data_IF_766576140636
#
_entry.id   IF_766576140636
#
_cell.length_a   1.000
_cell.length_b   1.000
_cell.length_c   1.000
_cell.angle_alpha   90.00
_cell.angle_beta   90.00
_cell.angle_gamma   90.00
#
_symmetry.space_group_name_H-M   'P 1'
#
loop_
_entity.id
_entity.type
_entity.pdbx_description
1 polymer ?
#
# COMPACT_ATOMS: atom_id res chain seq x y z
N UNK A 1 34.84 -20.79 -7.89
CA UNK A 1 34.88 -20.09 -7.07
C UNK A 1 33.21 -19.24 -7.30
N UNK A 2 32.14 -20.14 -6.55
CA UNK A 2 30.98 -19.68 -6.86
C UNK A 2 30.84 -17.93 -5.82
N UNK A 3 30.45 -17.72 -6.00
CA UNK A 3 29.48 -15.81 -5.54
C UNK A 3 28.54 -16.21 -5.41
N UNK A 4 27.82 -16.48 -4.40
CA UNK A 4 26.38 -16.20 -3.66
C UNK A 4 26.40 -14.93 -3.66
N UNK A 5 25.65 -14.20 -4.12
CA UNK A 5 24.98 -13.11 -4.11
C UNK A 5 23.69 -13.02 -2.84
N UNK A 6 24.11 -12.45 -1.88
CA UNK A 6 23.69 -12.69 -0.57
C UNK A 6 22.52 -11.09 -1.05
N UNK A 7 21.47 -11.16 -1.36
CA UNK A 7 20.48 -10.81 -1.23
C UNK A 7 20.34 -9.85 -0.12
N UNK A 8 20.87 -8.61 0.10
CA UNK A 8 20.12 -7.84 1.44
C UNK A 8 18.96 -7.59 0.93
N UNK A 9 17.79 -8.19 1.63
CA UNK A 9 17.08 -7.44 2.22
C UNK A 9 16.96 -6.44 3.57
N UNK A 10 17.21 -5.36 3.03
CA UNK A 10 16.91 -4.26 4.08
C UNK A 10 15.85 -4.72 4.91
N UNK A 11 16.37 -5.41 5.80
CA UNK A 11 15.21 -5.42 7.35
C UNK A 11 15.27 -4.04 7.83
N UNK A 12 14.26 -3.36 7.94
CA UNK A 12 14.02 -2.21 8.42
C UNK A 12 13.41 -2.52 10.05
N UNK A 13 14.45 -2.67 10.88
CA UNK A 13 14.00 -2.66 12.30
C UNK A 13 13.30 -1.34 12.48
N UNK A 14 12.06 -0.86 12.54
CA UNK A 14 12.02 0.38 12.63
C UNK A 14 11.73 0.80 14.29
N UNK A 15 12.45 1.16 14.60
CA UNK A 15 12.27 2.04 16.14
C UNK A 15 11.86 3.55 15.77
N UNK A 16 10.98 3.44 16.04
CA UNK A 16 10.14 4.97 16.40
C UNK A 16 10.65 5.88 17.33
N UNK A 17 11.27 6.94 16.90
CA UNK A 17 11.40 8.30 17.58
C UNK A 17 10.39 9.04 17.60
N UNK A 18 9.73 9.73 18.16
CA UNK A 18 8.63 10.69 18.76
C UNK A 18 8.89 11.99 17.87
N UNK A 19 8.20 12.63 16.75
CA UNK A 19 8.20 14.33 16.76
C UNK A 19 6.80 14.97 16.84
N UNK A 20 6.45 15.95 16.77
CA UNK A 20 4.72 16.39 16.66
C UNK A 20 4.96 16.39 15.54
N UNK A 21 3.87 15.81 14.99
CA UNK A 21 2.79 16.03 13.59
C UNK A 21 1.92 17.24 14.43
N UNK A 22 1.36 17.86 12.76
CA UNK A 22 0.41 18.95 12.61
C UNK A 22 -0.64 18.30 12.50
N UNK A 23 -1.65 18.97 13.24
CA UNK A 23 -3.43 18.26 12.86
C UNK A 23 -3.75 18.60 11.78
N UNK A 24 -4.25 17.94 10.74
CA UNK A 24 -5.59 18.33 9.77
C UNK A 24 -6.33 18.12 9.92
N UNK A 25 -7.27 18.94 9.26
CA UNK A 25 -8.92 19.01 9.81
C UNK A 25 -9.40 18.05 9.12
N UNK A 26 -10.45 17.15 9.39
CA UNK A 26 -11.05 16.20 8.28
C UNK A 26 -12.35 16.99 8.04
N UNK A 27 -12.92 16.92 6.53
CA UNK A 27 -14.43 17.04 6.38
C UNK A 27 -15.58 15.96 6.67
N UNK A 28 -16.69 16.38 7.15
CA UNK A 28 -17.66 15.21 6.96
C UNK A 28 -17.82 14.28 6.14
N UNK A 29 -18.25 13.25 6.82
CA UNK A 29 -18.43 12.13 6.12
C UNK A 29 -20.14 12.49 5.51
N UNK A 30 -20.38 11.92 4.09
CA UNK A 30 -21.42 12.10 3.70
C UNK A 30 -22.58 11.00 4.09
N UNK A 31 -23.69 11.54 4.78
CA UNK A 31 -24.91 10.26 5.27
C UNK A 31 -24.84 9.04 4.71
N UNK A 32 -25.06 7.92 5.40
CA UNK A 32 -25.12 6.45 5.11
C UNK A 32 -26.60 6.24 4.11
N UNK A 33 -26.41 5.50 2.99
CA UNK A 33 -27.69 5.32 2.21
C UNK A 33 -29.04 4.74 3.02
N UNK A 34 -30.32 4.60 2.61
CA UNK A 34 -31.31 4.28 2.98
C UNK A 34 -31.39 2.99 3.02
N UNK A 35 -31.73 1.89 4.16
CA UNK A 35 -31.91 1.19 3.99
C UNK A 35 -32.93 0.11 2.33
N UNK A 36 -31.76 -0.48 1.68
CA UNK A 36 -32.70 -0.76 0.31
C UNK A 36 -32.26 -0.13 -0.90
N UNK A 37 -31.41 1.05 -0.84
CA UNK A 37 -31.05 2.17 -1.47
C UNK A 37 -29.46 0.96 -2.41
N UNK A 38 -29.86 0.86 -3.52
CA UNK A 38 -28.42 -0.27 -4.27
C UNK A 38 -27.39 1.31 -4.08
N UNK A 39 -26.15 0.66 -3.64
CA UNK A 39 -25.23 1.82 -3.42
C UNK A 39 -24.92 2.01 -4.97
N UNK A 40 -24.56 3.30 -4.69
CA UNK A 40 -23.97 3.60 -6.69
C UNK A 40 -22.50 3.17 -6.66
N UNK A 41 -22.46 2.79 -8.00
CA UNK A 41 -21.19 2.66 -8.19
C UNK A 41 -20.00 3.31 -8.00
N UNK A 42 -19.08 2.55 -7.95
CA UNK A 42 -17.75 3.64 -7.40
C UNK A 42 -16.60 2.47 -7.89
N UNK A 43 -15.77 3.86 -8.65
CA UNK A 43 -14.20 3.65 -9.23
C UNK A 43 -13.19 4.48 -8.65
N UNK A 44 -12.46 3.14 -7.79
CA UNK A 44 -11.11 4.21 -7.75
C UNK A 44 -10.50 4.52 -9.05
N UNK A 45 -9.72 6.46 -8.98
CA UNK A 45 -9.63 6.72 -9.70
C UNK A 45 -8.64 7.53 -9.06
N UNK A 46 -7.17 7.88 -9.98
CA UNK A 46 -6.43 9.30 -9.15
C UNK A 46 -5.42 10.19 -9.88
N UNK A 47 -5.30 11.47 -10.29
CA UNK A 47 -4.62 12.34 -11.39
C UNK A 47 -3.16 11.54 -10.86
N UNK A 48 -2.84 11.10 -12.39
CA UNK A 48 -1.04 10.16 -12.43
C UNK A 48 -0.65 10.82 -14.36
N UNK A 49 -0.39 11.03 -14.81
CA UNK A 49 0.68 11.58 -16.14
C UNK A 49 1.76 10.72 -16.34
N UNK A 50 1.63 9.67 -15.86
CA UNK A 50 3.70 9.32 -16.27
C UNK A 50 4.34 9.49 -17.32
N UNK A 51 4.10 10.29 -18.04
CA UNK A 51 4.85 10.43 -19.20
C UNK A 51 5.13 11.83 -19.54
N UNK A 52 4.68 12.75 -18.26
CA UNK A 52 5.52 14.37 -18.37
C UNK A 52 6.43 14.54 -18.26
N UNK A 53 7.11 16.18 -19.19
CA UNK A 53 8.61 15.80 -19.18
C UNK A 53 8.95 16.39 -17.66
N UNK A 54 10.04 15.21 -17.48
CA UNK A 54 10.88 15.96 -15.80
C UNK A 54 12.70 16.31 -16.62
N UNK A 55 12.45 16.36 -17.63
CA UNK A 55 14.10 16.76 -18.25
C UNK A 55 15.09 17.55 -16.97
N UNK A 56 13.81 18.92 -17.42
CA UNK A 56 14.36 20.34 -16.51
C UNK A 56 14.87 19.92 -14.90
N UNK A 57 13.64 18.51 -14.47
CA UNK A 57 14.47 18.45 -12.74
C UNK A 57 15.13 17.43 -13.13
N UNK A 58 15.62 16.33 -14.08
CA UNK A 58 16.82 15.75 -13.98
C UNK A 58 18.40 16.64 -13.90
N UNK A 59 17.67 17.80 -15.19
CA UNK A 59 19.34 18.34 -15.22
C UNK A 59 19.66 19.34 -14.01
N UNK A 60 18.92 19.53 -13.59
CA UNK A 60 18.98 20.44 -11.88
C UNK A 60 19.53 19.81 -10.81
N UNK A 61 18.80 18.05 -11.10
CA UNK A 61 19.29 17.46 -9.66
C UNK A 61 20.48 17.71 -9.18
N UNK A 62 19.98 17.50 -7.62
CA UNK A 62 21.63 17.55 -7.08
C UNK A 62 21.17 17.32 -5.78
N UNK A 63 22.12 16.35 -4.67
CA UNK A 63 21.88 16.01 -3.06
C UNK A 63 21.35 17.34 -2.39
N UNK A 64 21.50 18.38 -2.57
CA UNK A 64 20.50 19.67 -2.12
C UNK A 64 19.58 20.13 -2.26
N UNK A 65 18.95 19.50 -3.58
CA UNK A 65 17.53 19.94 -3.78
C UNK A 65 16.65 18.54 -4.13
N UNK A 66 17.29 17.67 -3.32
CA UNK A 66 16.47 16.37 -3.85
C UNK A 66 14.77 16.55 -3.28
N UNK A 67 14.80 16.95 -2.36
CA UNK A 67 13.21 17.42 -1.88
C UNK A 67 12.29 18.07 -2.77
N UNK A 68 12.33 19.26 -2.93
CA UNK A 68 12.28 20.29 -4.07
C UNK A 68 11.72 19.11 -5.53
N UNK A 69 13.04 18.84 -6.31
CA UNK A 69 12.93 18.01 -6.94
C UNK A 69 11.86 16.94 -6.88
N UNK A 70 11.50 16.01 -5.50
CA UNK A 70 10.38 14.88 -5.25
C UNK A 70 9.13 15.73 -5.54
N UNK A 71 8.99 17.18 -4.99
CA UNK A 71 7.58 17.94 -4.89
C UNK A 71 7.08 18.32 -6.45
N UNK A 72 8.09 18.42 -7.44
CA UNK A 72 8.03 19.12 -8.50
C UNK A 72 7.80 17.64 -9.22
N UNK A 73 8.48 16.80 -8.93
CA UNK A 73 8.23 15.71 -10.01
C UNK A 73 7.17 15.08 -9.89
N UNK A 74 6.03 14.81 -8.70
CA UNK A 74 4.92 14.23 -8.39
C UNK A 74 4.37 15.09 -8.62
N UNK A 75 4.29 16.56 -8.65
CA UNK A 75 3.09 17.75 -8.73
C UNK A 75 2.91 17.17 -10.91
N UNK A 76 3.64 17.23 -11.08
CA UNK A 76 3.74 16.82 -12.48
C UNK A 76 2.96 15.33 -13.02
N UNK A 77 3.37 14.55 -12.35
CA UNK A 77 3.28 13.00 -12.69
C UNK A 77 2.46 12.41 -11.89
N UNK A 78 2.16 12.78 -10.02
CA UNK A 78 1.47 11.97 -9.69
C UNK A 78 0.99 13.06 -8.01
N UNK A 79 0.06 14.17 -7.94
CA UNK A 79 -0.28 14.62 -7.11
C UNK A 79 0.07 14.36 -5.51
N UNK A 80 -1.19 13.09 -5.82
CA UNK A 80 -1.11 12.09 -4.72
C UNK A 80 0.42 12.07 -3.86
N UNK A 81 1.18 11.48 -4.12
CA UNK A 81 3.00 11.44 -3.83
C UNK A 81 3.21 12.89 -3.48
N UNK A 82 2.92 14.13 -3.91
CA UNK A 82 3.72 15.42 -3.61
C UNK A 82 2.82 15.83 -2.40
N UNK A 83 1.55 15.62 -2.74
CA UNK A 83 1.00 16.21 -1.08
C UNK A 83 1.62 15.06 0.28
N UNK A 84 1.38 13.25 0.11
CA UNK A 84 2.14 12.80 0.88
C UNK A 84 4.01 13.42 1.16
N UNK A 85 4.49 13.93 0.28
CA UNK A 85 5.86 14.25 0.35
C UNK A 85 6.15 15.72 1.17
N UNK A 86 5.15 16.58 0.76
CA UNK A 86 4.88 18.14 1.53
C UNK A 86 4.73 17.62 2.81
N UNK A 87 3.30 16.70 3.37
CA UNK A 87 3.38 16.44 4.18
C UNK A 87 4.51 15.94 5.44
N UNK A 88 5.00 14.95 4.80
CA UNK A 88 6.22 14.57 6.15
C UNK A 88 7.76 14.81 5.52
N UNK A 89 7.81 16.50 4.70
CA UNK A 89 8.69 16.69 4.61
C UNK A 89 10.00 17.33 5.77
N UNK A 90 9.37 16.98 6.84
CA UNK A 90 10.04 17.70 8.17
C UNK A 90 10.13 16.01 9.09
N UNK A 91 10.01 15.07 8.72
CA UNK A 91 10.49 14.08 8.89
C UNK A 91 11.98 12.94 9.03
N UNK A 92 12.56 13.95 10.12
CA UNK A 92 14.44 13.57 10.29
C UNK A 92 15.19 12.14 9.73
N UNK A 93 13.93 10.99 9.74
CA UNK A 93 14.66 9.83 8.86
C UNK A 93 14.64 10.04 7.51
N UNK A 94 13.64 10.37 6.83
CA UNK A 94 13.26 10.57 5.69
C UNK A 94 15.22 10.33 5.00
N UNK A 95 15.54 10.99 4.82
CA UNK A 95 17.00 10.86 4.48
C UNK A 95 17.01 9.69 4.31
N UNK A 96 17.78 9.02 5.58
CA UNK A 96 17.80 7.37 4.96
C UNK A 96 17.22 6.45 3.89
N UNK A 97 16.28 7.23 3.49
CA UNK A 97 15.50 6.36 1.85
C UNK A 97 15.84 6.63 0.92
N UNK A 98 16.07 7.82 0.91
CA UNK A 98 16.81 8.53 -0.18
C UNK A 98 17.63 8.22 -0.75
N UNK A 99 18.09 7.90 -2.10
CA UNK A 99 19.82 8.04 -2.96
C UNK A 99 19.70 9.67 -3.74
N UNK A 100 20.75 10.12 -3.43
CA UNK A 100 21.14 11.61 -3.61
C UNK A 100 22.05 11.62 -5.11
N UNK A 101 22.85 10.32 -5.19
CA UNK A 101 24.22 10.29 -6.10
C UNK A 101 23.52 10.95 -7.50
N UNK A 102 22.52 10.16 -8.18
CA UNK A 102 21.77 10.40 -9.35
C UNK A 102 20.44 11.00 -9.61
N UNK A 103 20.15 11.08 -10.51
CA UNK A 103 18.46 11.05 -10.68
C UNK A 103 18.24 10.27 -10.61
N UNK A 104 18.48 8.86 -11.47
CA UNK A 104 18.35 7.64 -11.34
C UNK A 104 18.10 6.75 -10.16
N UNK A 105 19.29 6.83 -9.55
CA UNK A 105 19.34 6.58 -8.24
C UNK A 105 18.19 7.03 -7.15
N UNK A 106 17.88 8.25 -7.29
CA UNK A 106 16.78 9.28 -6.25
C UNK A 106 15.33 8.36 -6.96
N UNK A 107 15.77 8.64 -8.06
CA UNK A 107 13.58 7.99 -8.98
C UNK A 107 13.82 6.03 -8.17
N UNK A 108 14.49 6.10 -8.17
CA UNK A 108 14.60 4.71 -8.17
C UNK A 108 14.59 4.27 -6.50
N UNK A 109 15.14 5.45 -5.52
CA UNK A 109 14.88 4.68 -4.31
C UNK A 109 13.47 5.27 -3.92
N UNK A 110 12.73 6.05 -4.58
CA UNK A 110 10.97 6.11 -4.17
C UNK A 110 10.28 5.46 -4.01
N UNK A 111 10.46 4.11 -4.32
CA UNK A 111 9.71 2.92 -3.84
C UNK A 111 9.97 2.81 -2.54
N UNK A 112 10.99 2.38 -1.95
CA UNK A 112 11.52 2.69 -0.65
C UNK A 112 11.28 3.55 0.32
N UNK A 113 11.13 4.88 -0.19
CA UNK A 113 11.25 6.22 0.40
C UNK A 113 9.62 6.32 0.61
N UNK A 114 8.66 6.82 -0.39
CA UNK A 114 7.36 6.85 -0.19
C UNK A 114 6.83 5.45 0.59
N UNK A 115 7.22 4.45 0.42
CA UNK A 115 6.60 3.32 1.22
C UNK A 115 6.74 3.53 3.00
N UNK A 116 8.13 4.20 2.99
CA UNK A 116 8.55 4.21 4.69
C UNK A 116 7.63 5.36 4.93
N UNK A 117 7.64 6.37 4.32
CA UNK A 117 6.66 7.62 4.75
C UNK A 117 5.82 7.37 4.79
N UNK A 118 4.87 6.53 4.00
CA UNK A 118 3.48 6.39 4.03
C UNK A 118 3.41 5.53 5.85
N UNK A 119 4.12 4.57 5.86
CA UNK A 119 4.46 4.25 7.56
C UNK A 119 4.44 5.21 8.72
N UNK A 120 5.50 6.25 8.26
CA UNK A 120 5.45 7.42 9.33
C UNK A 120 4.29 8.08 9.48
N UNK A 121 3.36 8.87 8.57
CA UNK A 121 2.00 9.40 8.51
C UNK A 121 0.99 8.05 9.20
N UNK A 122 0.72 7.32 8.47
CA UNK A 122 0.14 5.49 8.88
C UNK A 122 -0.10 5.95 10.74
N UNK A 123 1.14 5.36 11.14
CA UNK A 123 1.35 4.83 12.68
C UNK A 123 1.90 6.14 13.44
N UNK A 124 1.91 7.13 13.00
CA UNK A 124 1.76 8.16 14.01
C UNK A 124 0.86 8.39 14.95
N UNK A 125 1.48 8.45 16.51
CA UNK A 125 0.46 8.17 17.71
C UNK A 125 -0.79 9.09 17.85
N UNK A 126 -0.34 9.93 17.27
CA UNK A 126 -1.52 11.49 16.79
C UNK A 126 -2.68 10.66 16.32
N UNK A 127 -2.49 9.78 15.35
CA UNK A 127 -3.35 9.21 14.80
C UNK A 127 -3.98 7.32 14.76
N UNK A 128 -2.70 6.95 15.26
CA UNK A 128 -3.19 5.45 15.42
C UNK A 128 -2.57 4.80 17.06
N UNK A 129 -3.59 4.05 17.30
CA UNK A 129 -2.87 3.04 18.83
C UNK A 129 -2.89 1.39 18.15
N UNK A 130 -1.82 0.90 17.98
CA UNK A 130 -1.27 -0.24 17.86
C UNK A 130 -2.41 -1.22 18.07
N UNK A 131 -2.95 -2.38 17.09
CA UNK A 131 -3.90 -3.27 17.43
C UNK A 131 -5.31 -2.34 17.58
N UNK A 132 -5.48 -1.34 17.88
CA UNK A 132 -6.62 -0.50 18.59
C UNK A 132 -7.21 0.48 17.33
N UNK A 133 -6.80 1.23 16.80
CA UNK A 133 -7.16 2.07 15.29
C UNK A 133 -5.99 2.60 14.99
N UNK A 134 -5.86 2.69 12.94
CA UNK A 134 -5.15 2.95 12.16
C UNK A 134 -5.95 4.09 12.03
N UNK A 135 -4.82 4.81 11.00
CA UNK A 135 -4.88 5.77 9.75
C UNK A 135 -4.40 5.30 8.93
N UNK A 136 -4.93 5.81 7.49
CA UNK A 136 -3.93 5.61 6.33
C UNK A 136 -3.91 6.63 5.25
N UNK A 137 -3.23 6.96 4.68
CA UNK A 137 -3.16 8.21 3.69
C UNK A 137 -3.33 7.10 2.28
N UNK A 138 -4.52 7.58 1.79
CA UNK A 138 -5.04 7.27 0.75
C UNK A 138 -4.53 8.02 -0.86
N UNK A 139 -4.84 8.76 -0.80
CA UNK A 139 -4.32 10.04 -2.27
C UNK A 139 -4.39 11.20 -1.49
N UNK A 140 -4.35 12.71 -2.55
CA UNK A 140 -4.20 13.56 -2.34
C UNK A 140 -5.31 14.30 -1.90
N UNK A 141 -6.61 13.78 -2.00
CA UNK A 141 -7.61 14.18 -1.13
C UNK A 141 -8.37 13.06 -0.36
N UNK A 142 -8.15 12.10 -0.04
CA UNK A 142 -8.34 11.46 0.71
C UNK A 142 -7.51 10.81 2.00
N UNK A 143 -7.98 10.97 3.13
CA UNK A 143 -6.85 10.68 4.29
C UNK A 143 -8.02 9.76 5.27
N UNK A 144 -8.18 8.23 5.60
CA UNK A 144 -8.85 7.91 6.44
C UNK A 144 -8.21 7.77 7.97
N UNK A 145 -9.41 8.32 8.78
CA UNK A 145 -8.28 8.32 10.57
C UNK A 145 -9.59 7.16 11.50
N UNK A 146 -8.55 7.08 12.58
CA UNK A 146 -9.84 6.24 13.33
C UNK A 146 -10.69 5.11 13.01
N UNK A 147 -10.00 4.42 11.95
CA UNK A 147 -9.92 3.04 11.42
C UNK A 147 -10.33 1.82 12.66
N UNK A 148 -11.30 1.67 13.10
CA UNK A 148 -11.04 0.57 14.43
C UNK A 148 -10.72 -1.02 13.89
N UNK A 149 -9.76 -1.82 14.24
CA UNK A 149 -9.30 -3.09 14.25
C UNK A 149 -9.48 -3.91 15.36
N UNK A 150 -9.86 -3.83 16.26
CA UNK A 150 -10.67 -4.48 17.26
C UNK A 150 -9.65 -5.97 17.59
N UNK A 151 -7.79 -5.55 17.65
CA UNK A 151 -7.14 -6.10 18.39
C UNK A 151 -7.41 -8.01 17.71
N UNK A 152 -7.09 -8.28 16.33
CA UNK A 152 -7.18 -9.11 15.83
C UNK A 152 -6.93 -10.57 16.07
N UNK A 153 -6.18 -11.74 14.85
CA UNK A 153 -5.45 -12.45 15.41
C UNK A 153 -3.84 -12.26 14.90
N UNK A 154 -3.17 -12.97 15.22
CA UNK A 154 -1.38 -13.05 14.18
C UNK A 154 -1.45 -13.21 12.90
N UNK A 155 -1.17 -12.67 11.79
CA UNK A 155 -1.47 -12.70 10.28
C UNK A 155 -0.79 -14.21 9.50
N UNK A 156 0.05 -14.52 10.33
CA UNK A 156 0.73 -16.07 10.10
C UNK A 156 -0.37 -17.16 10.55
N UNK A 157 -1.08 -16.68 11.10
CA UNK A 157 -2.46 -17.36 10.80
C UNK A 157 -2.92 -18.11 9.43
N UNK A 158 -3.02 -17.01 8.12
CA UNK A 158 -2.84 -17.16 7.39
C UNK A 158 -2.03 -18.11 6.40
N UNK A 159 -1.00 -18.26 6.83
CA UNK A 159 0.08 -19.13 5.97
C UNK A 159 -0.70 -20.16 5.72
N UNK A 160 -1.33 -21.27 6.21
CA UNK A 160 -1.85 -22.79 5.58
C UNK A 160 -2.65 -22.48 4.39
N UNK A 161 -3.43 -21.53 4.47
CA UNK A 161 -4.07 -21.19 3.34
C UNK A 161 -3.12 -20.72 1.64
N UNK A 162 -1.78 -20.52 1.74
CA UNK A 162 -0.84 -20.17 0.80
C UNK A 162 -0.51 -21.63 0.33
N UNK A 163 -0.57 -22.43 -0.81
CA UNK A 163 -0.02 -23.42 -1.07
C UNK A 163 0.42 -23.56 -2.33
N UNK A 164 1.16 -22.23 -2.65
CA UNK A 164 1.98 -22.10 -3.87
C UNK A 164 3.23 -21.18 -3.42
N UNK A 165 4.78 -21.26 -3.57
CA UNK A 165 5.80 -20.39 -3.28
C UNK A 165 5.49 -19.05 -4.41
N UNK A 166 4.49 -18.99 -4.59
CA UNK A 166 4.50 -17.20 -5.38
C UNK A 166 5.22 -15.62 -4.96
N UNK A 167 4.36 -16.10 -3.64
CA UNK A 167 4.85 -14.74 -2.39
C UNK A 167 6.16 -15.38 -1.22
N UNK A 168 6.98 -16.34 -1.92
CA UNK A 168 7.49 -17.02 -0.73
C UNK A 168 8.29 -16.11 0.17
N UNK A 169 8.99 -14.95 -0.68
CA UNK A 169 9.84 -13.67 0.01
C UNK A 169 9.70 -13.14 0.97
N UNK A 170 8.16 -12.47 0.36
CA UNK A 170 7.05 -11.87 1.33
C UNK A 170 6.69 -12.65 2.45
N UNK A 171 6.76 -14.00 2.21
CA UNK A 171 6.00 -14.90 3.60
C UNK A 171 6.86 -15.12 4.23
N UNK A 172 8.33 -14.93 4.25
CA UNK A 172 9.19 -15.29 4.85
C UNK A 172 9.44 -13.81 5.80
N UNK A 173 9.15 -12.69 5.06
CA UNK A 173 9.95 -11.87 5.75
C UNK A 173 7.91 -10.89 6.89
N UNK A 174 6.88 -11.39 6.68
CA UNK A 174 5.99 -11.09 6.69
C UNK A 174 5.11 -11.82 7.92
N UNK A 175 4.94 -12.76 7.60
CA UNK A 175 3.99 -14.48 8.40
C UNK A 175 4.75 -15.28 8.87
N UNK A 176 5.86 -15.81 8.42
CA UNK A 176 6.98 -16.42 9.16
C UNK A 176 7.90 -16.17 10.22
N UNK A 177 8.47 -14.79 9.76
CA UNK A 177 9.39 -13.94 10.43
C UNK A 177 8.59 -14.12 12.47
N UNK A 178 9.00 -13.88 13.26
CA UNK A 178 8.92 -13.86 14.62
C UNK A 178 7.86 -13.41 15.10
N UNK A 179 8.62 -11.65 14.77
CA UNK A 179 8.23 -10.50 15.05
C UNK A 179 6.70 -10.08 14.13
N UNK A 180 7.25 -9.96 12.88
CA UNK A 180 6.11 -9.14 11.95
C UNK A 180 5.22 -10.54 11.20
N UNK A 181 5.24 -11.69 12.04
CA UNK A 181 4.21 -12.49 11.77
C UNK A 181 3.26 -12.67 13.09
N UNK A 182 3.41 -12.10 14.16
CA UNK A 182 2.74 -11.97 15.20
C UNK A 182 1.79 -10.68 15.43
N UNK A 183 2.07 -9.86 14.03
CA UNK A 183 1.27 -8.54 13.76
C UNK A 183 0.15 -8.63 13.69
N UNK A 184 -1.50 -8.35 13.77
CA UNK A 184 -2.67 -8.33 13.69
C UNK A 184 -3.02 -7.45 12.43
N UNK A 185 -4.19 -7.39 12.07
CA UNK A 185 -4.76 -7.04 11.02
C UNK A 185 -4.23 -5.13 10.47
N UNK A 186 -3.31 -4.54 11.58
CA UNK A 186 -2.46 -3.55 11.26
C UNK A 186 -1.62 -3.67 10.91
N UNK A 187 -0.67 -4.71 11.04
CA UNK A 187 0.25 -5.31 9.91
C UNK A 187 -0.31 -5.58 8.97
N UNK A 188 -1.04 -6.47 8.50
CA UNK A 188 -1.53 -6.76 7.24
C UNK A 188 -2.20 -5.23 6.97
N UNK A 189 -2.64 -4.36 6.98
CA UNK A 189 -3.22 -3.18 6.38
C UNK A 189 -2.32 -2.48 6.15
N UNK A 190 -1.35 -2.00 7.10
CA UNK A 190 -0.26 -0.86 7.17
C UNK A 190 0.40 -1.52 5.98
N UNK A 191 1.22 -2.21 5.46
CA UNK A 191 2.16 -2.63 4.87
C UNK A 191 1.77 -2.86 3.25
N UNK A 192 0.12 -2.90 3.22
CA UNK A 192 -0.24 -2.93 1.76
C UNK A 192 -0.55 -1.30 1.63
N UNK A 193 -1.19 -0.49 2.49
CA UNK A 193 -1.17 0.66 2.61
C UNK A 193 -0.43 1.59 2.06
N UNK A 194 0.72 1.12 2.42
CA UNK A 194 2.35 1.45 2.19
C UNK A 194 2.89 1.04 0.79
N UNK A 195 2.58 -0.23 0.46
CA UNK A 195 2.99 -0.57 -0.80
C UNK A 195 1.89 -0.08 -2.07
N UNK A 196 0.99 0.24 -1.87
CA UNK A 196 0.07 1.09 -2.54
C UNK A 196 0.53 2.63 -3.07
N UNK A 197 0.98 3.37 -1.57
CA UNK A 197 2.01 4.39 -2.12
C UNK A 197 2.94 4.15 -3.11
N UNK A 198 4.37 3.29 -2.67
CA UNK A 198 5.22 2.59 -3.44
C UNK A 198 5.35 2.32 -4.88
N UNK A 199 4.02 1.53 -4.68
CA UNK A 199 3.90 1.36 -6.40
C UNK A 199 3.43 2.56 -7.74
N UNK A 200 3.16 3.48 -6.87
CA UNK A 200 2.78 4.58 -8.00
C UNK A 200 4.18 5.52 -7.84
N UNK A 201 4.65 5.46 -6.74
CA UNK A 201 5.89 6.63 -6.47
C UNK A 201 6.98 6.14 -7.52
N UNK A 202 6.96 4.56 -8.25
CA UNK A 202 7.77 4.31 -9.29
C UNK A 202 7.40 3.98 -10.15
N UNK A 203 6.26 3.61 -10.35
CA UNK A 203 4.90 3.75 -11.68
C UNK A 203 5.12 4.99 -12.59
N UNK A 204 5.19 5.96 -11.77
CA UNK A 204 5.12 7.70 -12.64
C UNK A 204 6.79 8.25 -13.10
N UNK A 205 7.87 7.27 -12.78
CA UNK A 205 9.00 7.38 -13.00
C UNK A 205 9.59 6.31 -13.73
N UNK A 206 8.93 5.47 -13.80
CA UNK A 206 9.78 4.10 -14.38
C UNK A 206 10.54 4.00 -15.23
N UNK A 207 10.71 4.51 -16.20
CA UNK A 207 11.82 5.27 -17.50
C UNK A 207 13.44 5.58 -16.57
N UNK A 208 13.47 5.80 -15.75
CA UNK A 208 14.54 6.51 -14.81
C UNK A 208 15.11 5.50 -13.76
N UNK A 209 14.01 3.75 -13.26
CA UNK A 209 14.52 2.87 -12.82
C UNK A 209 15.63 1.86 -13.51
N UNK A 210 16.40 1.98 -13.46
CA UNK A 210 17.81 1.04 -14.02
C UNK A 210 18.11 -0.11 -13.41
N UNK A 211 17.92 -0.50 -12.06
CA UNK A 211 18.57 -1.16 -10.57
C UNK A 211 17.50 -2.05 -10.00
N UNK A 212 17.55 -2.78 -9.38
CA UNK A 212 16.72 -3.53 -8.30
C UNK A 212 16.02 -3.12 -7.17
N UNK A 213 16.39 -1.61 -6.82
CA UNK A 213 16.02 -0.80 -5.46
C UNK A 213 14.24 -0.86 -5.83
N UNK A 214 13.92 -0.74 -6.75
CA UNK A 214 12.16 -0.64 -6.86
C UNK A 214 11.38 -1.77 -7.57
N UNK A 215 12.14 -3.06 -7.73
CA UNK A 215 12.11 -4.26 -9.01
C UNK A 215 10.73 -4.64 -7.81
N UNK A 216 10.55 -4.82 -7.00
CA UNK A 216 9.52 -5.77 -6.12
C UNK A 216 8.43 -4.81 -5.92
N UNK A 217 8.05 -3.62 -6.22
CA UNK A 217 7.17 -2.98 -6.28
C UNK A 217 4.89 -3.64 -6.18
N UNK A 218 5.49 -4.35 -7.40
CA UNK A 218 4.26 -4.70 -7.90
C UNK A 218 4.06 -6.17 -6.95
N UNK A 219 5.07 -7.15 -6.66
CA UNK A 219 5.15 -7.53 -5.58
C UNK A 219 4.44 -7.38 -3.99
N UNK A 220 5.38 -6.24 -3.83
CA UNK A 220 4.44 -5.85 -1.99
C UNK A 220 3.07 -5.55 -2.26
N UNK A 221 2.35 -4.78 -3.20
CA UNK A 221 1.05 -4.78 -3.33
C UNK A 221 0.20 -5.80 -4.01
N UNK A 222 1.19 -6.80 -4.90
CA UNK A 222 -0.02 -7.85 -5.09
C UNK A 222 -0.27 -8.93 -3.68
N UNK A 223 0.55 -9.46 -3.45
CA UNK A 223 1.38 -9.98 -1.95
C UNK A 223 0.64 -9.56 -0.87
N UNK A 224 0.54 -8.72 -0.47
CA UNK A 224 -0.36 -7.74 0.90
C UNK A 224 -1.56 -7.90 0.87
N UNK A 225 -2.21 -7.37 -0.62
CA UNK A 225 -3.38 -7.29 -0.82
C UNK A 225 -3.92 -9.21 -0.64
N UNK A 226 -3.39 -9.83 -1.10
CA UNK A 226 -3.71 -11.46 -0.81
C UNK A 226 -3.56 -11.62 0.54
N UNK A 227 -2.86 -11.41 1.25
CA UNK A 227 -2.67 -11.36 3.07
C UNK A 227 -3.96 -10.59 3.50
N UNK A 228 -4.36 -9.24 3.19
CA UNK A 228 -5.49 -9.01 3.37
C UNK A 228 -6.95 -10.14 3.32
N UNK A 229 -7.07 -10.57 2.14
CA UNK A 229 -8.05 -11.65 1.55
C UNK A 229 -7.80 -12.40 2.39
N UNK A 230 -7.35 -12.94 2.48
CA UNK A 230 -7.05 -14.70 3.22
C UNK A 230 -7.07 -14.22 4.78
N UNK A 231 -6.60 -13.06 5.57
CA UNK A 231 -6.92 -12.90 6.74
C UNK A 231 -8.31 -12.83 7.07
N UNK A 232 -9.50 -12.06 6.06
CA UNK A 232 -10.61 -12.32 6.30
C UNK A 232 -11.33 -13.41 6.27
N UNK A 233 -10.50 -14.35 5.14
CA UNK A 233 -11.38 -15.71 5.17
C UNK A 233 -10.94 -16.23 6.72
N UNK A 234 -9.85 -16.11 7.16
CA UNK A 234 -9.34 -16.90 8.35
C UNK A 234 -9.98 -16.38 9.82
N UNK A 235 -10.49 -14.85 9.74
CA UNK A 235 -11.49 -14.35 10.26
C UNK A 235 -12.55 -14.73 10.69
N UNK A 236 -13.28 -14.99 9.20
CA UNK A 236 -14.39 -15.49 9.13
C UNK A 236 -14.82 -17.20 9.71
N UNK A 237 -13.61 -17.93 9.33
CA UNK A 237 -13.80 -19.00 9.38
C UNK A 237 -13.14 -19.64 11.14
N UNK A 238 -12.07 -19.31 11.55
CA UNK A 238 -12.32 -19.64 13.09
C UNK A 238 -12.25 -18.41 14.19
N UNK A 239 -12.09 -17.07 13.66
CA UNK A 239 -12.71 -15.93 14.94
C UNK A 239 -14.23 -15.67 14.39
N UNK A 240 -15.54 -16.06 14.44
CA UNK A 240 -16.77 -15.87 14.47
C UNK A 240 -16.33 -14.19 15.14
N UNK A 241 -16.50 -14.29 16.85
CA UNK A 241 -16.68 -13.08 17.55
C UNK A 241 -16.10 -11.87 16.87
N UNK A 242 -14.74 -11.99 16.12
CA UNK A 242 -14.10 -10.82 15.36
C UNK A 242 -14.26 -10.30 14.22
N UNK A 243 -14.54 -11.61 13.48
CA UNK A 243 -15.77 -11.36 11.73
C UNK A 243 -16.76 -10.39 12.43
N UNK A 244 -17.86 -10.80 13.28
CA UNK A 244 -18.62 -10.35 13.64
C UNK A 244 -18.71 -8.58 13.77
N UNK A 245 -17.70 -8.36 14.27
CA UNK A 245 -17.33 -7.10 14.75
C UNK A 245 -17.00 -6.46 13.79
N UNK A 246 -15.67 -6.33 13.37
CA UNK A 246 -15.26 -6.21 11.90
C UNK A 246 -15.93 -5.81 10.73
N UNK A 247 -16.71 -7.15 10.30
CA UNK A 247 -17.81 -7.07 9.27
C UNK A 247 -18.60 -5.81 9.57
N UNK A 248 -19.09 -5.28 10.81
CA UNK A 248 -20.18 -4.37 10.80
C UNK A 248 -19.71 -3.10 11.03
N UNK A 249 -18.27 -3.22 10.78
CA UNK A 249 -17.70 -1.46 11.04
C UNK A 249 -17.78 -0.74 9.98
N UNK A 250 -18.25 0.30 9.74
CA UNK A 250 -18.37 0.67 8.42
C UNK A 250 -17.06 1.32 7.76
N UNK A 251 -16.29 1.78 8.54
CA UNK A 251 -14.70 2.82 8.47
C UNK A 251 -14.21 1.50 7.53
N UNK A 252 -13.64 0.34 8.67
CA UNK A 252 -13.08 -1.04 8.44
C UNK A 252 -13.26 -1.48 6.46
N UNK A 253 -15.13 -1.58 6.69
CA UNK A 253 -15.22 -2.05 5.45
C UNK A 253 -15.09 -0.96 4.37
N UNK A 254 -15.21 0.47 4.21
CA UNK A 254 -14.64 1.08 2.94
C UNK A 254 -13.39 1.35 2.85
N UNK A 255 -12.55 1.22 4.64
CA UNK A 255 -10.88 1.14 4.09
C UNK A 255 -10.20 -0.19 3.33
N UNK A 256 -11.02 -1.54 3.67
CA UNK A 256 -11.01 -2.75 3.26
C UNK A 256 -11.06 -2.56 1.62
N UNK A 257 -12.12 -1.97 0.77
CA UNK A 257 -12.87 -1.49 -0.18
C UNK A 257 -11.67 -0.96 -0.84
N UNK A 258 -11.45 0.25 -0.59
CA UNK A 258 -10.72 1.61 -1.18
C UNK A 258 -9.67 0.87 -1.79
N UNK A 259 -8.54 -0.39 -0.47
CA UNK A 259 -7.69 -0.58 -0.59
C UNK A 259 -7.72 -1.75 -1.87
N UNK A 260 -8.55 -2.60 -1.86
CA UNK A 260 -8.50 -3.43 -3.03
C UNK A 260 -8.77 -3.08 -4.75
N UNK A 261 -9.52 -1.89 -4.28
CA UNK A 261 -10.10 -1.40 -6.13
C UNK A 261 -8.60 -0.47 -6.19
N UNK A 262 -7.88 0.18 -5.05
CA UNK A 262 -6.53 0.72 -5.30
C UNK A 262 -5.62 0.08 -6.09
N UNK A 263 -5.33 -1.22 -5.37
CA UNK A 263 -4.61 -2.27 -5.89
C UNK A 263 -4.79 -2.59 -7.25
N UNK A 264 -6.08 -2.82 -7.75
CA UNK A 264 -6.29 -3.26 -9.19
C UNK A 264 -5.85 -2.16 -10.05
N UNK A 265 -6.46 -0.62 -9.35
CA UNK A 265 -6.15 0.35 -10.54
C UNK A 265 -4.56 0.71 -10.63
N UNK A 266 -3.85 0.36 -9.17
CA UNK A 266 -2.06 0.50 -9.94
C UNK A 266 -1.60 -0.57 -10.46
N UNK A 267 -2.28 -1.71 -9.85
CA UNK A 267 -1.68 -2.86 -10.84
C UNK A 267 -1.75 -2.78 -12.33
N UNK A 268 -2.94 -2.25 -12.30
CA UNK A 268 -3.47 -2.03 -14.32
C UNK A 268 -2.65 -0.99 -14.46
N UNK A 269 -2.04 0.10 -14.05
CA UNK A 269 -1.33 0.97 -14.68
C UNK A 269 0.08 0.77 -14.80
N UNK A 270 0.54 0.06 -13.78
CA UNK A 270 2.30 -0.30 -13.75
C UNK A 270 2.55 -1.77 -14.79
N UNK A 271 1.36 -2.37 -15.25
CA UNK A 271 1.29 -3.71 -15.66
C UNK A 271 2.26 -3.66 -17.20
N UNK A 272 2.78 -2.16 -18.41
CA UNK A 272 3.15 -2.16 -19.11
C UNK A 272 4.79 -2.26 -18.45
N UNK A 273 4.75 -1.77 -17.49
CA UNK A 273 6.46 -1.90 -16.56
C UNK A 273 6.16 -3.17 -15.82
N UNK A 274 6.25 -4.63 -16.21
CA UNK A 274 5.96 -5.42 -15.00
C UNK A 274 7.51 -5.85 -14.55
N UNK A 275 8.16 -6.41 -15.53
CA UNK A 275 9.25 -6.71 -15.98
C UNK A 275 10.89 -5.84 -15.37
N UNK A 276 10.12 -4.83 -14.77
CA UNK A 276 11.25 -3.86 -14.00
C UNK A 276 10.45 -3.33 -12.91
N UNK A 277 9.36 -3.57 -12.51
CA UNK A 277 8.76 -3.15 -11.52
C UNK A 277 8.48 -4.66 -10.47
N UNK A 278 8.08 -5.43 -10.77
CA UNK A 278 7.66 -6.62 -10.15
C UNK A 278 8.34 -7.91 -10.60
N UNK A 279 8.21 -9.32 -9.89
CA UNK A 279 8.74 -10.78 -10.64
C UNK A 279 7.57 -10.96 -11.55
N UNK A 280 7.23 -11.97 -12.16
CA UNK A 280 6.21 -12.62 -12.62
C UNK A 280 5.20 -13.57 -12.28
N UNK A 281 5.59 -13.10 -10.35
CA UNK A 281 4.94 -13.98 -9.79
C UNK A 281 3.91 -12.83 -9.31
N UNK A 282 3.99 -11.69 -9.37
CA UNK A 282 3.38 -10.50 -8.68
C UNK A 282 1.78 -10.85 -9.62
N UNK A 283 1.92 -10.75 -10.97
CA UNK A 283 0.76 -11.14 -12.26
C UNK A 283 0.18 -12.70 -11.79
N UNK A 284 0.39 -13.22 -11.25
CA UNK A 284 0.15 -14.64 -10.73
C UNK A 284 -0.95 -14.03 -9.27
N UNK A 285 -0.04 -13.91 -8.53
CA UNK A 285 -0.78 -13.20 -7.32
C UNK A 285 -2.04 -12.60 -7.98
N UNK A 286 -2.08 -11.18 -8.54
CA UNK A 286 -3.17 -10.37 -8.69
C UNK A 286 -4.10 -11.34 -9.37
N UNK A 287 -3.71 -12.38 -10.10
CA UNK A 287 -4.82 -13.30 -10.75
C UNK A 287 -5.46 -13.86 -9.50
N UNK A 288 -4.84 -14.53 -8.86
CA UNK A 288 -5.64 -15.86 -7.51
C UNK A 288 -6.37 -14.89 -6.51
N UNK A 289 -6.15 -13.34 -6.20
CA UNK A 289 -6.09 -12.23 -5.34
C UNK A 289 -8.20 -12.54 -5.76
N UNK A 290 -8.28 -12.47 -7.11
CA UNK A 290 -9.39 -12.54 -8.16
C UNK A 290 -10.25 -14.13 -7.89
N UNK A 291 -9.60 -14.88 -7.62
CA UNK A 291 -10.67 -16.05 -7.37
C UNK A 291 -12.13 -16.16 -6.44
N UNK A 292 -13.17 -16.85 -7.04
CA UNK A 292 -14.66 -17.15 -6.66
C UNK A 292 -14.47 -16.62 -5.07
N UNK A 293 -13.42 -17.74 -4.23
CA UNK A 293 -13.58 -17.32 -2.65
C UNK A 293 -13.11 -16.11 -2.07
N UNK A 294 -12.20 -15.33 -2.97
CA UNK A 294 -11.44 -13.92 -2.17
C UNK A 294 -12.53 -12.83 -2.88
N UNK A 295 -12.76 -13.20 -3.76
CA UNK A 295 -14.36 -12.57 -4.14
C UNK A 295 -15.50 -12.62 -3.62
N UNK A 296 -15.65 -13.78 -2.55
CA UNK A 296 -17.24 -13.90 -2.15
C UNK A 296 -16.48 -13.71 -0.87
N UNK A 297 -15.28 -13.61 -0.11
CA UNK A 297 -15.07 -12.73 1.22
C UNK A 297 -14.98 -11.41 0.78
N UNK A 298 -14.48 -10.64 0.16
CA UNK A 298 -14.72 -9.16 0.31
C UNK A 298 -15.99 -8.82 0.35
N UNK A 299 -17.03 -9.23 -0.94
CA UNK A 299 -17.63 -8.50 -1.48
C UNK A 299 -18.95 -9.24 0.04
N UNK A 300 -18.81 -9.92 0.90
CA UNK A 300 -19.68 -10.37 2.35
C UNK A 300 -18.87 -9.66 3.05
N UNK A 301 -17.84 -9.25 3.62
CA UNK A 301 -17.32 -8.29 4.18
C UNK A 301 -17.39 -6.79 4.32
N UNK A 302 -17.33 -6.02 2.89
CA UNK A 302 -17.58 -4.88 2.62
C UNK A 302 -19.18 -4.27 2.17
N UNK A 303 -20.40 -5.88 1.91
CA UNK A 303 -20.90 -5.66 1.62
C UNK A 303 -21.24 -5.13 -0.07
N UNK A 304 -20.08 -4.78 -0.98
CA UNK A 304 -20.67 -4.23 -2.15
C UNK A 304 -19.83 -5.09 -3.41
N UNK A 305 -20.53 -4.84 -4.47
CA UNK A 305 -20.29 -6.39 -5.33
C UNK A 305 -18.88 -5.50 -5.81
N UNK A 306 -17.85 -6.34 -6.48
CA UNK A 306 -16.34 -5.80 -7.36
C UNK A 306 -17.19 -6.09 -8.42
N UNK A 307 -16.37 -5.59 -9.25
CA UNK A 307 -15.78 -6.11 -11.08
C UNK A 307 -15.02 -6.67 -10.91
N UNK A 308 -14.85 -8.18 -11.58
CA UNK A 308 -13.75 -9.01 -12.28
C UNK A 308 -13.65 -9.06 -13.60
N UNK A 309 -14.02 -8.00 -14.31
CA UNK A 309 -13.76 -7.61 -15.94
C UNK A 309 -13.02 -6.95 -15.79
N UNK A 310 -12.51 -6.06 -17.38
CA UNK A 310 -11.67 -4.54 -17.30
C UNK A 310 -11.92 -3.97 -16.42
N UNK A 311 -12.75 -3.74 -15.57
CA UNK A 311 -13.12 -2.74 -14.80
C UNK A 311 -12.69 -2.56 -13.17
N UNK A 312 -11.96 -3.46 -12.72
CA UNK A 312 -11.62 -4.08 -11.70
C UNK A 312 -11.63 -2.93 -10.39
N UNK A 313 -10.82 -1.99 -10.70
CA UNK A 313 -10.93 -1.05 -9.85
C UNK A 313 -12.33 -0.27 -10.28
N UNK A 314 -13.64 -0.84 -10.16
CA UNK A 314 -14.68 -0.51 -10.16
C UNK A 314 -15.41 -1.67 -9.10
N UNK A 315 -16.45 -0.89 -8.36
CA UNK A 315 -17.83 -1.71 -7.22
C UNK A 315 -18.84 -1.98 -8.69
N UNK A 316 -19.53 -3.10 -8.88
CA UNK A 316 -20.48 -3.35 -10.09
C UNK A 316 -22.28 -3.05 -9.65
#
# INVERSE_FOLDING_TARGET
MKRQHLLSAVIACLVVSLGPGSLAIAEPQPAAPAPGAQAEPYCYDEPSTPTADLSDLRAKFNRSNWMQTLQAMYQRRWPSGQKLAIAQARDPNWNQFVETSSFEAFAESMMVAIHEETHMWDLDAARTEWDDHTAAWVNASQQMTGIPLFNGFPRREILPLIKDNLSKDMDDIYLRDQEQGDYHLQGVTAELNAGLMGLPAVTVVQEYIKGIGASNARDIAAANLRYLLLYLRVAKSKHADYWAKIKNEPKLRDFVLTEFLRTAYWLEKSAPYGSKLGSPAADKIAQQNYSAENISILQEFTGRKVRTDSQKNCTA
#
